data_IF_741306907957
#
_entry.id   IF_741306907957
#
_cell.length_a   1.000
_cell.length_b   1.000
_cell.length_c   1.000
_cell.angle_alpha   90.00
_cell.angle_beta   90.00
_cell.angle_gamma   90.00
#
_symmetry.space_group_name_H-M   'P 1'
#
loop_
_entity.id
_entity.type
_entity.pdbx_description
1 polymer ?
#
# COMPACT_ATOMS: atom_id res chain seq x y z
N UNK A 1 -50.11 27.31 -55.01
CA UNK A 1 -49.82 26.08 -55.38
C UNK A 1 -49.03 26.68 -54.06
N UNK A 2 -49.60 26.25 -52.56
CA UNK A 2 -49.88 25.20 -52.09
C UNK A 2 -48.46 24.42 -51.29
N UNK A 3 -48.15 24.55 -50.08
CA UNK A 3 -46.86 23.51 -49.01
C UNK A 3 -46.51 24.22 -48.49
N UNK A 4 -46.59 24.53 -47.18
CA UNK A 4 -46.58 23.87 -45.37
C UNK A 4 -44.79 23.14 -45.70
N UNK A 5 -44.48 23.81 -44.79
CA UNK A 5 -44.89 24.05 -43.03
C UNK A 5 -44.21 22.82 -42.66
N UNK A 6 -42.98 21.87 -41.94
CA UNK A 6 -42.66 21.07 -40.98
C UNK A 6 -42.29 22.12 -39.93
N UNK A 7 -42.25 22.03 -38.92
CA UNK A 7 -41.44 22.75 -37.90
C UNK A 7 -41.50 21.69 -36.94
N UNK A 8 -40.20 20.92 -37.04
CA UNK A 8 -39.82 19.46 -35.87
C UNK A 8 -39.72 19.81 -35.36
N UNK A 9 -40.25 19.97 -33.81
CA UNK A 9 -40.38 19.98 -32.54
C UNK A 9 -39.58 18.68 -32.44
N UNK A 10 -37.87 18.71 -31.78
CA UNK A 10 -36.93 17.64 -31.01
C UNK A 10 -37.63 17.74 -29.32
N UNK A 11 -38.54 17.09 -28.97
CA UNK A 11 -38.21 16.92 -27.52
C UNK A 11 -37.52 16.14 -27.24
N UNK A 12 -36.51 17.24 -26.84
CA UNK A 12 -35.50 16.79 -25.44
C UNK A 12 -36.23 15.98 -24.11
N UNK A 13 -36.70 14.84 -23.93
CA UNK A 13 -36.23 13.74 -23.26
C UNK A 13 -35.20 14.02 -21.87
N UNK A 14 -35.25 14.79 -20.86
CA UNK A 14 -34.27 14.43 -19.98
C UNK A 14 -35.02 13.63 -19.38
N UNK A 15 -34.48 11.95 -19.67
CA UNK A 15 -34.66 10.88 -18.14
C UNK A 15 -33.41 10.96 -17.25
N UNK A 16 -33.91 11.73 -16.13
CA UNK A 16 -33.04 11.81 -14.83
C UNK A 16 -33.35 10.57 -14.52
N UNK A 17 -32.54 9.56 -14.80
CA UNK A 17 -32.26 8.07 -14.21
C UNK A 17 -31.84 8.32 -12.25
N UNK A 18 -32.93 8.88 -11.89
CA UNK A 18 -32.55 8.61 -10.49
C UNK A 18 -31.96 6.97 -10.02
N UNK A 19 -31.14 6.76 -9.70
CA UNK A 19 -30.37 5.76 -9.44
C UNK A 19 -30.13 5.73 -7.46
N UNK A 20 -31.59 4.77 -7.39
CA UNK A 20 -31.00 4.89 -6.16
C UNK A 20 -30.09 4.09 -5.66
N UNK A 21 -28.97 4.48 -5.12
CA UNK A 21 -28.20 4.25 -4.64
C UNK A 21 -28.53 3.69 -3.42
N UNK A 22 -28.81 2.35 -3.57
CA UNK A 22 -28.69 1.08 -2.41
C UNK A 22 -27.44 1.50 -1.41
N UNK A 23 -27.43 2.37 -0.35
CA UNK A 23 -26.29 2.27 0.16
C UNK A 23 -26.62 0.95 1.09
N UNK A 24 -25.91 -0.22 0.56
CA UNK A 24 -25.52 -1.20 1.70
C UNK A 24 -24.83 -0.59 2.85
N UNK A 25 -25.76 -0.17 3.54
CA UNK A 25 -24.55 0.13 5.47
C UNK A 25 -24.03 -1.41 5.76
N UNK A 26 -23.00 -1.35 4.98
CA UNK A 26 -22.51 -2.78 6.15
C UNK A 26 -22.42 -2.51 7.26
N UNK A 27 -23.61 -3.33 8.17
CA UNK A 27 -23.86 -3.46 9.04
C UNK A 27 -22.48 -4.25 9.72
N UNK A 28 -21.70 -3.90 10.24
CA UNK A 28 -20.12 -4.55 10.93
C UNK A 28 -21.06 -5.10 12.04
N UNK A 29 -21.35 -6.79 11.28
CA UNK A 29 -21.33 -7.83 13.07
C UNK A 29 -20.86 -7.65 13.67
N UNK A 30 -20.87 -7.03 14.62
CA UNK A 30 -19.99 -7.41 16.08
C UNK A 30 -19.80 -9.38 16.35
N UNK A 31 -19.08 -9.12 15.47
CA UNK A 31 -18.24 -10.73 16.17
C UNK A 31 -17.96 -10.46 17.54
N UNK A 32 -19.00 -11.38 18.39
CA UNK A 32 -18.20 -11.24 19.69
C UNK A 32 -17.08 -12.51 19.82
N UNK A 33 -15.88 -12.78 19.29
CA UNK A 33 -15.23 -13.87 19.76
C UNK A 33 -14.49 -13.49 21.04
N UNK A 34 -15.35 -14.33 22.24
CA UNK A 34 -14.88 -14.87 23.22
C UNK A 34 -13.48 -15.46 23.40
N UNK A 35 -12.58 -14.25 23.53
CA UNK A 35 -11.22 -14.72 23.51
C UNK A 35 -10.62 -15.70 24.63
N UNK A 36 -10.28 -16.92 24.14
CA UNK A 36 -9.48 -17.44 25.03
C UNK A 36 -7.87 -17.18 25.55
N UNK A 37 -7.55 -17.54 26.81
CA UNK A 37 -6.34 -16.50 26.83
C UNK A 37 -5.03 -17.89 26.45
N UNK A 38 -4.26 -17.04 25.33
CA UNK A 38 -3.14 -18.22 25.05
C UNK A 38 -1.97 -17.01 25.11
N UNK A 39 -1.28 -17.62 26.07
CA UNK A 39 0.23 -16.60 26.73
C UNK A 39 1.16 -16.41 25.62
N UNK A 40 1.12 -15.38 24.51
CA UNK A 40 2.10 -15.27 23.61
C UNK A 40 3.87 -15.65 23.93
N UNK A 41 4.17 -16.44 23.82
CA UNK A 41 5.42 -16.45 23.43
C UNK A 41 6.72 -15.57 22.70
N UNK A 42 6.70 -14.29 23.33
CA UNK A 42 7.37 -13.57 22.44
C UNK A 42 8.76 -14.24 21.83
N UNK A 43 8.81 -15.23 20.43
CA UNK A 43 10.04 -15.52 19.86
C UNK A 43 9.69 -14.31 18.41
N UNK A 44 10.73 -13.42 18.68
CA UNK A 44 10.73 -12.41 17.83
C UNK A 44 11.57 -13.03 16.77
N UNK A 45 11.11 -13.98 16.15
CA UNK A 45 11.51 -14.88 14.30
C UNK A 45 12.05 -13.27 13.53
N UNK A 46 13.49 -12.45 13.78
CA UNK A 46 13.53 -12.03 12.69
C UNK A 46 14.00 -12.11 11.60
N UNK A 47 12.61 -12.60 10.21
CA UNK A 47 13.16 -12.67 8.92
C UNK A 47 13.42 -11.88 8.41
N UNK A 48 15.09 -10.91 8.90
CA UNK A 48 15.20 -10.17 7.70
C UNK A 48 15.70 -11.30 6.43
N UNK A 49 15.16 -11.02 5.07
CA UNK A 49 15.18 -10.72 3.64
C UNK A 49 17.27 -10.25 3.71
N UNK A 50 17.28 -11.03 2.68
CA UNK A 50 18.39 -10.44 2.01
C UNK A 50 18.81 -8.88 1.93
N UNK A 51 19.97 -8.37 2.99
CA UNK A 51 19.95 -7.10 2.65
C UNK A 51 19.47 -6.08 3.78
N UNK A 52 18.88 -6.43 4.78
CA UNK A 52 18.58 -6.12 6.19
C UNK A 52 17.26 -5.30 5.93
N UNK A 53 16.37 -5.50 4.84
CA UNK A 53 14.96 -5.51 4.64
C UNK A 53 13.76 -5.92 6.44
N UNK A 54 12.92 -5.67 6.20
CA UNK A 54 12.23 -6.54 7.48
C UNK A 54 10.68 -6.73 6.36
N UNK A 55 11.04 -8.25 6.13
CA UNK A 55 10.09 -8.17 5.52
C UNK A 55 8.93 -9.47 6.20
N UNK A 56 8.39 -9.59 6.89
CA UNK A 56 7.80 -10.55 7.47
C UNK A 56 5.76 -10.99 6.56
N UNK A 57 6.10 -12.21 6.58
CA UNK A 57 4.61 -12.52 5.62
C UNK A 57 3.51 -12.09 6.93
N UNK A 58 3.33 -11.50 8.48
CA UNK A 58 2.51 -11.37 9.26
C UNK A 58 3.01 -10.83 10.20
N UNK A 59 1.78 -9.83 10.94
CA UNK A 59 2.71 -8.83 12.16
C UNK A 59 1.73 -8.49 12.73
N UNK A 60 2.25 -7.43 13.62
CA UNK A 60 1.11 -5.94 13.49
C UNK A 60 1.66 -5.35 12.62
N UNK A 61 0.89 -4.02 12.34
CA UNK A 61 1.03 -2.74 11.38
C UNK A 61 -0.04 -1.41 12.15
N UNK A 62 0.24 -0.64 11.84
CA UNK A 62 -0.73 0.45 11.29
C UNK A 62 -1.04 0.68 9.66
N UNK A 63 -2.09 1.60 9.86
CA UNK A 63 -2.68 2.25 8.32
C UNK A 63 -3.44 3.26 8.66
N UNK A 64 -3.17 3.89 7.96
CA UNK A 64 -3.56 5.19 6.89
C UNK A 64 -3.98 5.16 5.58
N UNK A 65 -4.47 6.25 5.35
CA UNK A 65 -5.06 6.63 4.07
C UNK A 65 -4.27 8.11 2.78
N UNK A 66 -4.42 7.49 2.13
CA UNK A 66 -3.33 8.56 0.77
C UNK A 66 -3.98 8.44 -0.26
N UNK A 67 -3.80 9.83 -1.02
CA UNK A 67 -4.42 10.32 -2.43
C UNK A 67 -3.21 9.96 -3.87
N UNK A 68 -3.30 10.30 -4.72
CA UNK A 68 -2.66 9.82 -5.90
C UNK A 68 -1.95 8.35 -5.93
N UNK A 69 -2.49 7.68 -6.10
CA UNK A 69 -1.22 6.31 -6.39
C UNK A 69 -1.83 5.91 -7.50
N UNK A 70 -1.92 6.65 -8.77
CA UNK A 70 -1.63 6.52 -9.99
C UNK A 70 -0.68 6.62 -10.68
N UNK A 71 0.55 6.78 -9.88
CA UNK A 71 2.37 6.58 -10.28
C UNK A 71 2.77 6.22 -9.00
N UNK A 72 2.12 4.83 -9.24
CA UNK A 72 3.06 4.05 -8.00
C UNK A 72 4.17 3.57 -7.63
N UNK A 73 5.42 3.76 -7.12
CA UNK A 73 6.61 3.21 -6.72
C UNK A 73 7.11 1.75 -7.22
N UNK A 74 6.39 0.81 -7.13
CA UNK A 74 6.36 -0.53 -8.07
C UNK A 74 6.54 -0.34 -9.52
N UNK A 75 5.68 0.82 -10.37
CA UNK A 75 5.44 1.30 -11.86
C UNK A 75 4.57 0.89 -12.25
N UNK A 76 3.44 -0.03 -11.77
CA UNK A 76 2.57 -0.53 -12.52
C UNK A 76 1.08 0.43 -12.07
N UNK A 77 0.83 0.60 -12.87
CA UNK A 77 -0.62 1.58 -12.81
C UNK A 77 -1.65 0.31 -12.44
N UNK A 78 -1.98 0.46 -10.92
CA UNK A 78 -3.85 -0.08 -10.71
C UNK A 78 -4.25 -0.10 -11.50
N UNK A 79 -5.37 -0.85 -12.17
CA UNK A 79 -6.65 -0.55 -13.29
C UNK A 79 -7.76 -0.35 -12.34
N UNK A 80 -7.96 -1.62 -10.99
CA UNK A 80 -8.72 -2.04 -10.23
C UNK A 80 -8.46 -2.69 -9.15
N UNK A 81 -8.96 -2.80 -7.68
CA UNK A 81 -8.96 -3.49 -6.72
C UNK A 81 -8.06 -2.99 -5.51
N UNK A 82 -7.79 -3.51 -4.65
CA UNK A 82 -7.59 -2.39 -3.45
C UNK A 82 -6.07 -2.45 -2.86
N UNK A 83 -5.24 -1.27 -3.41
CA UNK A 83 -3.73 -1.09 -2.95
C UNK A 83 -3.57 -0.08 -1.78
N UNK A 84 -2.27 -0.59 -2.01
CA UNK A 84 -1.90 -0.05 -0.76
C UNK A 84 0.03 0.22 -0.76
N UNK A 85 0.20 1.44 -0.09
CA UNK A 85 1.91 1.77 -0.18
C UNK A 85 2.22 0.87 1.05
N UNK A 86 3.62 0.45 1.39
CA UNK A 86 3.91 -0.10 2.44
C UNK A 86 5.19 0.50 3.21
N UNK A 87 5.45 0.30 4.16
CA UNK A 87 6.66 1.22 4.94
C UNK A 87 7.87 0.92 4.04
N UNK A 88 9.11 1.90 4.12
CA UNK A 88 10.31 1.53 3.55
C UNK A 88 10.72 0.42 3.79
N UNK A 89 11.04 -0.05 5.16
CA UNK A 89 11.41 -1.26 5.81
C UNK A 89 11.20 -2.56 5.19
N UNK A 90 9.78 -2.32 5.13
CA UNK A 90 9.42 -3.59 4.73
C UNK A 90 9.02 -3.54 3.18
N UNK A 91 8.94 -2.27 2.19
CA UNK A 91 9.13 -2.03 0.95
C UNK A 91 10.01 -2.82 0.39
N UNK A 92 11.24 -2.82 0.93
CA UNK A 92 12.62 -3.22 0.08
C UNK A 92 13.32 -2.55 -0.58
N UNK A 93 13.04 -1.09 -0.92
CA UNK A 93 13.60 -0.03 -1.64
C UNK A 93 13.69 1.17 -1.49
N UNK A 94 14.24 2.05 -1.82
CA UNK A 94 14.28 3.97 -1.04
C UNK A 94 14.13 4.32 -2.45
N UNK A 95 13.70 3.56 -3.85
CA UNK A 95 13.64 4.77 -4.64
C UNK A 95 13.02 4.24 -6.32
N UNK A 96 12.22 2.77 -5.98
CA UNK A 96 12.30 2.09 -7.39
C UNK A 96 11.33 1.06 -6.85
N UNK A 97 11.40 -0.16 -7.24
CA UNK A 97 10.17 -1.31 -6.99
C UNK A 97 11.17 -1.67 -5.86
N UNK A 98 10.36 -2.30 -5.01
CA UNK A 98 11.13 -3.26 -4.10
C UNK A 98 10.40 -5.14 -3.37
N UNK A 99 11.08 -5.51 -3.07
CA UNK A 99 10.08 -7.15 -3.35
C UNK A 99 9.04 -7.40 -2.66
N UNK A 100 8.43 -6.01 -2.04
CA UNK A 100 7.02 -5.95 -1.70
C UNK A 100 6.00 -5.78 -2.73
N UNK A 101 6.58 -5.56 -3.86
CA UNK A 101 5.85 -5.01 -5.05
C UNK A 101 4.55 -6.32 -5.48
N UNK A 102 3.88 -6.11 -5.45
CA UNK A 102 2.26 -7.11 -6.21
C UNK A 102 2.21 -8.38 -5.21
N UNK A 103 2.85 -8.42 -3.89
CA UNK A 103 2.68 -8.93 -2.68
C UNK A 103 1.22 -8.95 -2.26
N UNK A 104 0.48 -9.61 -1.98
CA UNK A 104 -1.08 -9.20 -1.04
C UNK A 104 -1.22 -10.11 0.18
N UNK A 105 -1.85 -8.72 0.96
CA UNK A 105 -2.10 -9.15 2.43
C UNK A 105 -3.77 -8.71 2.89
N UNK A 106 -3.95 -9.76 3.66
CA UNK A 106 -5.19 -9.38 4.28
C UNK A 106 -5.14 -8.46 5.29
N UNK A 107 -5.30 -7.71 5.69
CA UNK A 107 -5.43 -6.80 6.39
C UNK A 107 -6.54 -6.52 7.82
N UNK A 108 -6.75 -6.28 9.08
CA UNK A 108 -7.32 -6.53 9.91
C UNK A 108 -7.10 -5.01 10.76
N UNK A 109 -8.22 -4.34 11.10
CA UNK A 109 -8.14 -2.98 11.93
C UNK A 109 -8.52 -3.61 13.37
N UNK A 110 -7.85 -3.41 14.16
CA UNK A 110 -8.27 -4.00 15.61
C UNK A 110 -8.16 -2.73 16.90
N UNK A 111 -7.83 -1.94 16.61
CA UNK A 111 -7.72 -0.13 17.39
C UNK A 111 -7.75 0.66 17.08
N UNK A 112 -8.38 2.19 17.62
CA UNK A 112 -7.89 3.52 16.85
C UNK A 112 -6.69 3.88 17.97
N UNK A 113 -5.49 4.28 17.62
CA UNK A 113 -4.75 4.68 18.15
C UNK A 113 -4.89 5.97 18.86
N UNK A 114 -5.82 6.95 17.95
CA UNK A 114 -6.10 8.25 18.77
C UNK A 114 -7.08 8.08 19.63
N UNK A 115 -8.26 6.87 19.62
CA UNK A 115 -9.22 6.93 20.90
C UNK A 115 -8.65 5.65 20.82
N UNK A 116 -8.40 4.65 22.11
CA UNK A 116 -8.01 3.04 22.46
C UNK A 116 -8.83 2.79 23.56
N UNK A 117 -9.64 3.72 23.79
CA UNK A 117 -10.76 3.35 24.92
C UNK A 117 -12.10 3.39 23.95
N UNK A 118 -12.03 3.12 22.32
CA UNK A 118 -13.35 3.60 22.14
C UNK A 118 -13.39 1.53 21.70
N UNK A 119 -14.73 1.05 21.80
CA UNK A 119 -14.85 -0.20 21.57
C UNK A 119 -16.03 -0.85 20.25
N UNK A 120 -16.41 0.15 19.74
CA UNK A 120 -17.39 0.51 18.34
C UNK A 120 -16.47 -0.52 17.32
N UNK A 121 -17.10 -0.58 16.08
CA UNK A 121 -16.70 -1.68 15.17
C UNK A 121 -15.59 -0.66 14.30
N UNK A 122 -14.53 -1.62 14.49
CA UNK A 122 -13.02 -1.44 13.92
C UNK A 122 -12.95 -0.48 12.31
N UNK A 123 -13.77 -1.82 11.48
CA UNK A 123 -13.74 -1.91 10.11
C UNK A 123 -13.93 -2.85 9.71
N UNK A 124 -12.89 -2.95 8.63
CA UNK A 124 -13.81 -5.12 7.82
C UNK A 124 -11.91 -5.34 7.59
N UNK A 125 -11.46 -6.50 7.67
CA UNK A 125 -10.81 -7.42 6.75
C UNK A 125 -10.43 -7.21 5.72
N UNK A 126 -9.47 -6.41 4.63
CA UNK A 126 -9.65 -6.79 3.36
C UNK A 126 -8.51 -6.95 2.55
N UNK A 127 -8.01 -7.77 1.67
CA UNK A 127 -7.01 -7.74 0.82
C UNK A 127 -6.55 -6.79 -0.06
N UNK A 128 -5.25 -6.52 0.08
CA UNK A 128 -4.77 -5.16 -0.53
C UNK A 128 -3.51 -5.67 -1.54
N UNK A 129 -3.41 -5.34 -2.62
CA UNK A 129 -1.92 -5.51 -3.13
C UNK A 129 -0.69 -4.45 -3.12
N UNK A 130 0.03 -4.62 -2.52
CA UNK A 130 1.21 -3.73 -2.49
C UNK A 130 1.49 -3.44 -3.68
N UNK A 131 1.52 -1.99 -3.73
CA UNK A 131 1.92 -1.00 -5.12
C UNK A 131 3.15 -0.17 -4.95
N UNK A 132 2.94 0.34 -3.61
CA UNK A 132 3.64 1.39 -3.66
C UNK A 132 4.53 1.99 -2.37
N UNK A 133 5.48 2.42 -2.14
CA UNK A 133 6.17 3.01 -1.12
C UNK A 133 5.67 3.73 -0.34
N UNK A 134 5.45 3.89 0.90
CA UNK A 134 5.80 4.88 1.93
C UNK A 134 7.07 5.21 2.58
N UNK A 135 7.90 6.54 1.98
CA UNK A 135 8.98 6.29 2.40
C UNK A 135 8.81 7.08 4.06
N UNK A 136 10.04 6.73 4.27
CA UNK A 136 9.91 7.37 5.84
C UNK A 136 10.53 8.35 6.09
N UNK A 137 10.87 9.24 5.37
CA UNK A 137 11.39 10.48 4.77
C UNK A 137 9.90 11.11 4.73
N UNK A 138 9.85 12.24 5.27
CA UNK A 138 8.44 12.89 5.11
C UNK A 138 7.24 12.05 6.19
N UNK A 139 7.62 10.83 6.57
CA UNK A 139 5.93 9.96 7.42
C UNK A 139 6.61 9.80 8.49
N UNK A 140 7.52 10.31 9.23
CA UNK A 140 8.26 9.69 10.26
C UNK A 140 7.10 8.95 11.71
N UNK A 141 6.29 9.47 11.36
CA UNK A 141 5.10 9.07 12.20
C UNK A 141 4.52 7.25 12.08
N UNK A 142 4.26 7.37 10.72
CA UNK A 142 3.84 6.22 9.92
C UNK A 142 4.90 4.82 9.55
N UNK A 143 5.45 5.69 8.93
CA UNK A 143 6.85 5.12 8.10
C UNK A 143 7.91 4.91 8.29
N UNK A 144 8.56 5.77 9.68
CA UNK A 144 9.86 6.10 9.98
C UNK A 144 10.20 4.56 10.27
N UNK A 145 10.08 3.74 10.16
CA UNK A 145 10.87 2.39 11.06
C UNK A 145 11.89 2.28 10.29
N UNK A 146 13.01 1.49 10.68
CA UNK A 146 14.42 1.41 10.07
C UNK A 146 14.72 0.35 11.21
N UNK A 147 16.40 -0.28 10.53
CA UNK A 147 16.65 -1.28 11.11
C UNK A 147 17.30 -0.89 12.54
N UNK A 148 17.93 0.05 12.94
CA UNK A 148 17.48 0.35 14.44
C UNK A 148 16.58 0.62 15.59
N UNK A 149 15.58 1.28 14.92
CA UNK A 149 14.35 1.86 15.13
C UNK A 149 13.17 1.20 14.32
N UNK A 150 12.95 -0.60 14.58
CA UNK A 150 11.93 -1.20 13.87
C UNK A 150 10.81 -0.93 13.88
N UNK A 151 10.19 -0.03 14.80
CA UNK A 151 9.02 0.38 15.27
C UNK A 151 8.64 1.70 14.83
N UNK A 152 7.36 2.26 14.68
CA UNK A 152 7.04 3.38 14.59
C UNK A 152 6.66 4.38 15.42
N UNK A 153 5.66 5.49 15.50
CA UNK A 153 5.46 6.00 17.34
C UNK A 153 4.24 5.41 17.48
N UNK A 154 3.38 4.72 17.23
CA UNK A 154 2.40 3.59 16.86
C UNK A 154 2.83 2.31 17.62
N UNK A 155 4.31 2.02 17.73
CA UNK A 155 4.68 0.83 17.85
C UNK A 155 4.63 -0.36 16.99
N UNK A 156 4.55 -0.17 15.70
CA UNK A 156 4.23 -1.13 14.66
C UNK A 156 5.46 -1.54 13.78
N UNK A 157 5.80 -2.33 13.94
CA UNK A 157 6.37 -2.74 12.97
C UNK A 157 6.59 -2.66 11.85
N UNK A 158 5.07 -2.70 11.04
CA UNK A 158 4.84 -2.35 9.17
C UNK A 158 3.99 -1.11 9.54
N UNK A 159 3.55 -0.63 8.31
CA UNK A 159 2.69 0.35 7.91
C UNK A 159 2.16 0.04 6.78
N UNK A 160 0.85 0.20 6.57
CA UNK A 160 0.20 0.42 4.86
C UNK A 160 -0.57 1.63 5.15
N UNK A 161 -0.17 2.07 4.03
CA UNK A 161 -1.09 3.37 3.62
C UNK A 161 -2.03 2.66 2.81
N UNK A 162 -3.51 3.25 2.83
CA UNK A 162 -4.66 2.76 1.97
C UNK A 162 -5.06 3.83 0.50
N UNK A 163 -4.57 3.62 -0.28
CA UNK A 163 -5.29 4.10 -1.99
C UNK A 163 -6.71 4.93 -1.33
N UNK A 164 -7.20 5.97 -1.36
CA UNK A 164 -8.45 6.11 -1.68
C UNK A 164 -9.05 5.96 -2.66
N UNK A 165 -8.48 6.20 -4.10
CA UNK A 165 -8.77 5.90 -5.08
C UNK A 165 -9.07 4.80 -5.64
N UNK A 166 -8.30 4.11 -5.22
CA UNK A 166 -8.90 2.47 -5.07
C UNK A 166 -9.88 1.96 -4.65
N UNK A 167 -10.17 2.49 -3.42
CA UNK A 167 -11.66 1.94 -2.95
C UNK A 167 -11.33 1.11 -1.16
N UNK A 168 -9.99 1.24 -1.05
CA UNK A 168 -9.15 0.45 -0.04
C UNK A 168 -9.81 0.79 1.07
N UNK A 169 -9.41 2.42 1.05
CA UNK A 169 -9.56 3.17 2.57
C UNK A 169 -11.22 3.39 3.28
N UNK A 170 -12.43 4.15 1.99
CA UNK A 170 -13.82 3.35 2.26
C UNK A 170 -14.04 1.85 2.54
N UNK A 171 -13.52 0.99 1.88
CA UNK A 171 -13.57 -0.56 2.46
C UNK A 171 -13.23 -1.04 3.60
N UNK A 172 -11.90 -0.21 4.41
CA UNK A 172 -11.45 -0.38 5.67
C UNK A 172 -11.86 0.74 6.61
N UNK A 173 -11.60 1.78 6.54
CA UNK A 173 -11.45 2.45 7.89
C UNK A 173 -13.84 2.84 8.04
N UNK A 174 -13.55 2.59 9.56
CA UNK A 174 -14.97 3.34 9.52
C UNK A 174 -15.11 4.87 9.51
N UNK A 175 -16.37 5.26 8.74
CA UNK A 175 -16.45 6.97 8.77
C UNK A 175 -15.64 7.56 10.12
N UNK A 176 -14.96 8.81 9.74
CA UNK A 176 -14.10 10.08 10.60
C UNK A 176 -13.56 9.05 11.45
N UNK A 177 -12.52 7.67 10.75
CA UNK A 177 -11.37 7.19 11.27
C UNK A 177 -10.86 7.00 9.76
N UNK A 178 -9.18 7.72 10.04
CA UNK A 178 -8.48 7.93 8.94
C UNK A 178 -6.94 7.11 9.75
N UNK A 179 -6.79 6.73 10.40
CA UNK A 179 -5.81 6.11 11.13
C UNK A 179 -6.27 5.07 12.39
N UNK A 180 -5.60 3.99 11.80
CA UNK A 180 -5.91 2.23 12.93
C UNK A 180 -4.72 1.71 13.50
N UNK A 181 -4.59 0.64 14.10
CA UNK A 181 -3.59 -0.17 14.41
C UNK A 181 -4.42 -1.38 14.36
N UNK A 182 -3.36 -2.43 13.80
CA UNK A 182 -4.08 -4.13 13.72
C UNK A 182 -3.02 -4.93 13.64
N UNK A 183 -3.65 -5.81 12.29
CA UNK A 183 -3.03 -7.15 12.13
C UNK A 183 -2.61 -7.40 10.41
N UNK A 184 -2.16 -7.86 10.04
CA UNK A 184 -1.61 -8.27 8.27
C UNK A 184 -1.21 -9.72 8.38
N UNK A 185 -1.49 -10.58 7.48
CA UNK A 185 -0.78 -11.86 6.69
C UNK A 185 -0.71 -11.52 5.31
N UNK A 186 0.15 -12.03 4.60
CA UNK A 186 0.55 -12.07 3.38
C UNK A 186 -0.44 -13.27 3.04
N UNK A 187 -0.96 -13.04 2.15
CA UNK A 187 -1.71 -14.13 1.26
C UNK A 187 -1.61 -14.66 -0.21
N UNK A 188 -1.73 -15.57 -0.82
CA UNK A 188 -1.70 -15.56 -2.14
C UNK A 188 -2.73 -14.35 -3.23
N UNK A 189 -2.34 -13.71 -3.88
CA UNK A 189 -3.12 -12.39 -4.73
C UNK A 189 -4.52 -13.21 -5.26
N UNK A 190 -4.72 -14.78 -5.25
CA UNK A 190 -6.16 -14.99 -5.86
C UNK A 190 -7.06 -14.96 -5.32
N UNK A 191 -6.82 -14.25 -3.63
CA UNK A 191 -7.82 -13.49 -2.75
C UNK A 191 -8.02 -11.94 -3.26
N UNK A 192 -7.09 -11.50 -3.95
CA UNK A 192 -7.33 -10.07 -4.31
C UNK A 192 -7.76 -10.04 -5.28
N UNK A 193 -8.78 -8.91 -5.55
CA UNK A 193 -9.81 -9.09 -6.76
C UNK A 193 -9.58 -7.59 -7.34
N UNK A 194 -9.03 -7.34 -8.63
CA UNK A 194 -8.62 -6.26 -9.33
C UNK A 194 -7.60 -6.72 -10.35
N UNK A 195 -7.06 -6.13 -11.36
CA UNK A 195 -6.26 -6.19 -12.41
C UNK A 195 -5.69 -4.77 -12.48
N UNK A 196 -4.06 -5.59 -12.97
CA UNK A 196 -2.68 -4.68 -13.17
C UNK A 196 -3.00 -3.99 -14.94
N UNK A 197 -2.53 -2.93 -14.43
CA UNK A 197 -2.57 -1.93 -16.07
C UNK A 197 -0.91 -2.33 -16.52
N UNK A 198 -0.86 -1.68 -17.43
CA UNK A 198 0.69 -1.26 -18.41
C UNK A 198 1.78 -0.94 -17.16
N UNK A 199 2.98 -1.55 -16.97
CA UNK A 199 4.38 -0.72 -16.76
C UNK A 199 4.53 0.47 -17.47
N UNK A 200 4.92 1.56 -16.21
CA UNK A 200 4.98 2.97 -16.60
C UNK A 200 6.10 3.05 -16.89
N UNK A 201 7.09 2.21 -16.84
CA UNK A 201 9.05 2.57 -16.56
C UNK A 201 9.39 1.19 -17.14
N UNK A 202 10.50 0.96 -17.65
CA UNK A 202 11.15 -0.15 -18.07
C UNK A 202 12.07 -0.63 -16.75
N UNK A 203 11.44 -1.61 -16.37
CA UNK A 203 12.03 -2.48 -14.95
C UNK A 203 11.00 -2.49 -13.83
N UNK A 204 9.51 -1.50 -14.43
CA UNK A 204 8.68 -2.06 -13.41
C UNK A 204 8.42 -3.26 -13.03
N UNK A 205 7.90 -3.58 -11.74
CA UNK A 205 7.85 -5.27 -11.49
C UNK A 205 6.96 -5.21 -9.99
N UNK A 206 5.61 -6.05 -10.74
CA UNK A 206 4.91 -6.86 -9.26
C UNK A 206 4.90 -8.03 -9.71
N UNK A 207 4.87 -9.16 -8.25
CA UNK A 207 5.32 -10.23 -8.05
C UNK A 207 3.71 -10.72 -8.65
N UNK A 208 4.03 -11.74 -9.22
CA UNK A 208 3.29 -12.86 -10.22
C UNK A 208 2.17 -12.79 -9.19
N UNK A 209 1.03 -13.34 -9.29
CA UNK A 209 -0.27 -13.87 -8.46
C UNK A 209 -0.40 -15.31 -7.39
N UNK A 210 0.61 -15.91 -8.08
CA UNK A 210 1.09 -17.06 -7.38
C UNK A 210 2.60 -17.06 -7.14
N UNK A 211 3.28 -16.16 -6.61
CA UNK A 211 4.30 -15.98 -5.94
C UNK A 211 4.00 -16.80 -4.46
N UNK A 212 5.21 -17.45 -4.02
CA UNK A 212 5.69 -17.51 -2.68
C UNK A 212 5.22 -16.65 -1.90
N UNK A 213 4.76 -17.08 -0.76
CA UNK A 213 4.79 -15.77 0.16
C UNK A 213 6.32 -15.57 1.30
N UNK A 214 6.25 -14.73 1.39
CA UNK A 214 7.63 -14.54 2.43
C UNK A 214 7.89 -15.42 3.01
N UNK A 215 9.35 -15.99 3.57
CA UNK A 215 10.32 -15.47 2.91
C UNK A 215 10.67 -16.27 1.55
N UNK A 216 10.62 -15.20 0.68
CA UNK A 216 10.83 -15.89 -0.70
C UNK A 216 11.09 -14.66 -1.69
N UNK A 217 11.59 -14.65 -3.18
CA UNK A 217 11.94 -13.30 -3.82
C UNK A 217 11.60 -13.50 -4.87
N UNK A 218 10.68 -12.21 -5.08
CA UNK A 218 9.70 -11.88 -6.65
C UNK A 218 10.16 -10.91 -7.46
N UNK A 219 10.11 -9.74 -6.69
CA UNK A 219 11.06 -8.42 -7.79
C UNK A 219 12.24 -8.32 -7.02
N UNK A 220 12.56 -8.56 -5.89
CA UNK A 220 14.16 -8.27 -5.56
C UNK A 220 14.07 -6.97 -4.12
N UNK A 221 15.02 -6.85 -3.34
CA UNK A 221 15.18 -5.99 -2.88
C UNK A 221 16.27 -4.73 -3.52
N UNK A 222 16.15 -3.51 -3.48
CA UNK A 222 16.93 -2.31 -3.96
C UNK A 222 17.80 -2.39 -3.14
N UNK A 223 18.99 -2.10 -2.99
CA UNK A 223 19.79 -1.36 -2.55
C UNK A 223 20.20 -2.51 -0.67
N UNK A 224 20.88 -1.72 0.31
CA UNK A 224 20.93 -2.61 1.83
C UNK A 224 20.66 -1.32 2.54
N UNK A 225 19.67 -2.13 3.74
CA UNK A 225 19.44 -0.95 4.95
C UNK A 225 20.16 -1.31 5.70
N UNK A 226 21.43 -2.44 5.75
CA UNK A 226 22.36 -2.41 6.51
C UNK A 226 23.24 -1.22 6.77
N UNK A 227 23.71 -0.99 7.99
CA UNK A 227 24.78 0.12 7.63
C UNK A 227 25.77 -1.02 7.43
N UNK A 228 26.78 -0.77 6.55
CA UNK A 228 28.29 -1.20 6.14
C UNK A 228 28.67 -1.05 7.50
N UNK A 229 29.29 -1.62 8.54
CA UNK A 229 30.51 -2.04 9.16
C UNK A 229 31.14 -2.48 8.42
N UNK A 230 31.95 -1.45 7.68
CA UNK A 230 33.35 -1.67 7.62
C UNK A 230 33.89 -0.72 8.78
N UNK A 231 34.40 -1.35 9.56
CA UNK A 231 35.46 -1.14 10.70
C UNK A 231 36.08 0.38 10.90
N UNK A 232 35.07 1.36 11.70
CA UNK A 232 35.54 2.24 12.34
C UNK A 232 35.23 3.91 12.11
N UNK A 233 35.40 3.80 10.77
CA UNK A 233 34.94 5.05 10.28
C UNK A 233 33.72 5.54 10.09
N UNK A 234 32.94 6.59 10.41
CA UNK A 234 32.05 7.32 9.60
C UNK A 234 32.13 8.25 8.48
N UNK A 235 31.93 7.29 7.29
CA UNK A 235 32.01 7.81 5.57
C UNK A 235 30.77 7.47 5.29
N UNK A 236 30.28 9.12 5.49
CA UNK A 236 28.88 9.72 4.57
C UNK A 236 28.61 9.03 3.15
N UNK A 237 28.27 8.04 3.40
CA UNK A 237 27.98 7.41 1.85
C UNK A 237 27.01 7.94 1.30
N UNK A 238 27.14 9.02 0.94
CA UNK A 238 25.91 10.05 0.09
C UNK A 238 25.57 8.48 -1.11
N UNK A 239 24.72 8.15 -1.50
CA UNK A 239 24.47 7.44 -2.47
C UNK A 239 24.79 8.57 -3.83
N UNK A 240 26.06 8.20 -4.40
CA UNK A 240 26.18 8.65 -5.66
C UNK A 240 24.53 9.33 -6.27
N UNK A 241 24.33 10.47 -6.52
CA UNK A 241 22.95 10.75 -7.56
C UNK A 241 23.72 10.51 -8.85
N UNK A 242 22.53 9.76 -9.77
CA UNK A 242 23.19 9.96 -11.29
C UNK A 242 23.82 11.93 -11.46
N UNK A 243 24.51 11.97 -11.69
CA UNK A 243 24.89 12.63 -12.61
C UNK A 243 24.18 12.97 -13.54
N UNK A 244 23.10 14.56 -14.06
CA UNK A 244 22.33 14.86 -15.11
C UNK A 244 23.09 14.23 -16.63
N UNK A 245 22.67 13.56 -17.19
CA UNK A 245 23.59 13.74 -18.74
C UNK A 245 23.71 14.71 -19.18
N UNK A 246 25.04 15.12 -19.75
CA UNK A 246 25.66 16.43 -21.00
C UNK A 246 25.48 15.08 -22.25
N UNK A 247 24.54 15.58 -22.92
CA UNK A 247 24.45 15.13 -24.04
C UNK A 247 24.57 16.50 -25.19
N UNK A 248 26.27 16.23 -25.62
CA UNK A 248 26.63 17.12 -26.46
C UNK A 248 25.52 18.10 -27.31
N UNK A 249 26.40 19.21 -27.29
CA UNK A 249 26.73 19.95 -28.51
C UNK A 249 27.60 20.13 -29.24
N UNK A 250 27.23 19.67 -30.61
CA UNK A 250 27.91 19.76 -31.37
C UNK A 250 28.07 19.07 -33.04
N UNK A 251 27.38 19.40 -33.97
CA UNK A 251 27.69 19.40 -35.56
C UNK A 251 27.22 20.33 -36.59
N UNK A 252 27.88 21.10 -36.69
CA UNK A 252 28.06 22.35 -37.46
C UNK A 252 28.62 21.95 -38.82
N UNK A 253 28.35 21.28 -39.82
CA UNK A 253 28.76 21.79 -41.45
C UNK A 253 27.68 21.53 -42.20
#
# INVERSE_FOLDING_TARGET
>A
MKSALALALVFLSTLAVASHGVVHQHRCTVNTHTGGNTKASTTSTSTSTSNGWAQNPNGKASFTVYSGCGTPSCGINMISGFTAAISQLSFGSDHSFGDACGRCFNITPTGDPYSPSYSGCMGNTITVRVSDLCPAEGNKEWCGQTVSHPLNQFSMPVHFDLCEESGSAPAFFPSGRGAMVGTYQEVSCTEWKGSEGSPLWNGACMAPVNAPLWPSVACGNEGTKYWLRRDAVLVNVRSKEPHPHEWMTQNTA
#
